data_IF_519493327990
#
_entry.id   IF_519493327990
#
_cell.length_a   1.000
_cell.length_b   1.000
_cell.length_c   1.000
_cell.angle_alpha   90.00
_cell.angle_beta   90.00
_cell.angle_gamma   90.00
#
_symmetry.space_group_name_H-M   'P 1'
#
loop_
_entity.id
_entity.type
_entity.pdbx_description
1 polymer ?
#
# COMPACT_ATOMS: atom_id res chain seq x y z
N UNK A 1 -9.14 -19.84 1.69
CA UNK A 1 -8.87 -19.55 0.33
C UNK A 1 -7.56 -18.92 0.57
N UNK A 2 -7.03 -19.42 -0.93
CA UNK A 2 -5.47 -18.18 -0.83
C UNK A 2 -5.68 -17.97 -2.47
N UNK A 3 -5.01 -16.57 -1.86
CA UNK A 3 -5.38 -15.79 -3.17
C UNK A 3 -4.24 -14.90 -4.20
N UNK A 4 -3.81 -15.71 -5.05
CA UNK A 4 -2.79 -14.64 -5.91
C UNK A 4 -3.21 -13.49 -6.98
N UNK A 5 -2.33 -12.43 -6.30
CA UNK A 5 -2.64 -11.20 -7.11
C UNK A 5 -1.58 -10.53 -7.90
N UNK A 6 -1.19 -11.03 -9.20
CA UNK A 6 -0.25 -10.06 -10.15
C UNK A 6 -0.86 -8.75 -10.33
N UNK A 7 0.43 -8.05 -9.92
CA UNK A 7 0.17 -6.05 -10.40
C UNK A 7 1.51 -6.39 -11.14
N UNK A 8 1.22 -5.07 -11.81
CA UNK A 8 2.08 -4.71 -12.91
C UNK A 8 1.64 -3.07 -12.68
N UNK A 9 3.06 -2.05 -12.58
CA UNK A 9 2.60 -0.54 -12.46
C UNK A 9 3.51 -0.08 -13.19
N UNK A 10 3.32 0.94 -14.34
CA UNK A 10 4.01 1.81 -15.08
C UNK A 10 4.13 3.11 -14.53
N UNK A 11 4.76 3.50 -14.67
CA UNK A 11 5.10 5.31 -14.25
C UNK A 11 5.81 5.90 -14.87
N UNK A 12 5.12 6.96 -15.48
CA UNK A 12 5.92 7.99 -16.09
C UNK A 12 6.12 9.37 -15.56
N UNK A 13 6.93 9.70 -15.18
CA UNK A 13 7.67 11.73 -14.50
C UNK A 13 8.24 12.12 -15.11
N UNK A 14 7.91 13.06 -16.29
CA UNK A 14 8.56 13.33 -16.77
C UNK A 14 9.39 12.68 -18.39
N UNK A 15 10.93 12.63 -17.87
CA UNK A 15 11.76 11.64 -18.29
C UNK A 15 11.73 10.50 -17.72
N UNK A 16 11.83 10.30 -16.66
CA UNK A 16 11.52 9.49 -15.96
C UNK A 16 10.41 8.02 -16.29
N UNK A 17 10.97 7.04 -16.14
CA UNK A 17 10.28 5.85 -16.94
C UNK A 17 10.41 4.97 -15.59
N UNK A 18 9.26 4.14 -14.88
CA UNK A 18 9.10 2.96 -13.58
C UNK A 18 8.47 2.34 -14.23
N UNK A 19 9.00 0.80 -14.16
CA UNK A 19 7.77 -0.47 -14.08
C UNK A 19 8.52 -1.14 -12.75
N UNK A 20 7.41 -1.38 -11.85
CA UNK A 20 7.06 -2.16 -10.89
C UNK A 20 5.91 -3.16 -11.66
N UNK A 21 6.53 -4.14 -11.13
CA UNK A 21 6.25 -5.72 -11.12
C UNK A 21 6.53 -6.04 -9.88
N UNK A 22 4.87 -6.88 -9.52
CA UNK A 22 4.51 -7.39 -7.99
C UNK A 22 3.49 -8.64 -8.14
N UNK A 23 3.74 -9.52 -7.30
CA UNK A 23 2.78 -10.23 -6.44
C UNK A 23 1.97 -10.38 -5.43
N UNK A 24 1.40 -10.55 -4.93
CA UNK A 24 0.57 -10.58 -3.41
C UNK A 24 0.31 -11.75 -2.96
N UNK A 25 0.41 -12.31 -2.16
CA UNK A 25 -0.13 -13.80 -1.94
C UNK A 25 -1.25 -13.73 -0.41
N UNK A 26 -2.46 -13.65 -0.72
CA UNK A 26 -3.43 -13.38 0.46
C UNK A 26 -4.32 -14.58 1.29
N UNK A 27 -3.78 -14.95 2.36
CA UNK A 27 -4.45 -16.08 2.83
C UNK A 27 -5.36 -15.64 4.46
N UNK A 28 -6.16 -15.65 4.36
CA UNK A 28 -6.97 -15.31 5.46
C UNK A 28 -6.56 -13.37 5.74
N UNK A 29 -6.19 -12.94 6.98
CA UNK A 29 -5.67 -11.84 7.14
C UNK A 29 -4.33 -11.83 6.84
N UNK A 30 -3.38 -12.73 6.82
CA UNK A 30 -2.14 -12.34 6.09
C UNK A 30 -1.84 -11.97 4.77
N UNK A 31 -0.92 -11.26 4.51
CA UNK A 31 -0.65 -11.02 3.26
C UNK A 31 1.04 -10.92 2.89
N UNK A 32 1.47 -11.51 2.05
CA UNK A 32 2.78 -11.65 1.61
C UNK A 32 3.08 -10.62 0.18
N UNK A 33 3.72 -10.66 -0.33
CA UNK A 33 4.43 -9.38 -1.38
C UNK A 33 5.50 -9.41 -1.62
N UNK A 34 5.91 -9.35 -3.27
CA UNK A 34 6.96 -9.51 -3.51
C UNK A 34 6.89 -8.48 -4.96
N UNK A 35 7.62 -7.53 -4.72
CA UNK A 35 7.86 -6.30 -5.96
C UNK A 35 9.27 -6.28 -6.24
N UNK A 36 9.26 -5.88 -7.62
CA UNK A 36 10.52 -5.94 -8.47
C UNK A 36 10.58 -4.35 -8.90
N UNK A 37 11.48 -3.17 -8.69
CA UNK A 37 10.94 -2.02 -8.82
C UNK A 37 12.05 -1.68 -10.26
N UNK A 38 11.68 -1.54 -11.29
CA UNK A 38 13.33 -1.35 -12.09
C UNK A 38 12.53 0.39 -12.85
N UNK A 39 13.66 1.38 -13.40
CA UNK A 39 13.75 2.33 -14.01
C UNK A 39 14.20 1.49 -15.78
N UNK A 40 14.03 2.60 -16.92
CA UNK A 40 14.33 2.60 -17.98
C UNK A 40 15.81 2.76 -18.23
N UNK A 41 16.67 2.25 -17.30
CA UNK A 41 17.83 2.99 -17.82
C UNK A 41 18.84 1.84 -16.37
N UNK A 42 18.24 1.84 -15.39
CA UNK A 42 18.59 0.72 -14.28
C UNK A 42 17.94 -0.12 -13.08
N UNK A 43 17.78 -1.12 -13.34
CA UNK A 43 17.53 -1.74 -12.29
C UNK A 43 17.27 -1.30 -10.79
N UNK A 44 16.47 -0.72 -10.24
CA UNK A 44 16.41 -0.37 -8.58
C UNK A 44 16.36 -0.89 -7.72
N UNK A 45 15.44 -2.05 -7.40
CA UNK A 45 15.27 -2.49 -5.98
C UNK A 45 14.17 -3.78 -5.92
N UNK A 46 14.73 -5.07 -5.42
CA UNK A 46 13.35 -5.63 -4.79
C UNK A 46 13.12 -5.21 -3.74
N UNK A 47 11.23 -5.33 -3.33
CA UNK A 47 10.63 -5.31 -2.22
C UNK A 47 9.83 -6.63 -1.57
N UNK A 48 10.28 -7.07 -0.40
CA UNK A 48 9.41 -7.91 0.30
C UNK A 48 8.79 -7.08 1.03
N UNK A 49 7.42 -7.61 1.56
CA UNK A 49 6.38 -7.99 1.76
C UNK A 49 5.36 -8.11 2.93
N UNK A 50 5.80 -8.11 4.19
CA UNK A 50 4.57 -8.90 4.85
C UNK A 50 4.00 -8.14 5.61
N UNK A 51 2.62 -8.65 5.68
CA UNK A 51 1.66 -7.52 6.52
C UNK A 51 0.44 -8.77 7.51
N UNK A 52 -0.38 -7.82 7.65
CA UNK A 52 -1.90 -8.47 8.16
C UNK A 52 -2.73 -7.37 7.96
N UNK A 53 -3.89 -8.06 7.60
CA UNK A 53 -5.31 -7.04 7.34
C UNK A 53 -6.20 -7.83 8.10
N UNK A 54 -6.90 -6.80 8.98
CA UNK A 54 -7.91 -6.81 10.32
C UNK A 54 -8.89 -5.76 9.88
N UNK A 55 -10.38 -6.33 10.22
CA UNK A 55 -11.39 -5.13 10.05
C UNK A 55 -11.05 -3.44 10.84
N UNK A 56 -10.60 -3.68 11.34
CA UNK A 56 -10.71 -2.37 12.26
C UNK A 56 -8.82 -1.73 11.90
N UNK A 57 -7.56 -2.37 11.23
CA UNK A 57 -6.31 -2.05 11.17
C UNK A 57 -6.05 -3.08 10.13
N UNK A 58 -4.57 -2.25 9.67
CA UNK A 58 -3.87 -2.77 9.13
C UNK A 58 -2.32 -2.62 9.10
N UNK A 59 -1.62 -3.92 9.40
CA UNK A 59 0.15 -3.82 10.12
C UNK A 59 0.86 -4.02 8.51
N UNK A 60 1.76 -3.04 7.67
CA UNK A 60 2.85 -4.15 7.23
C UNK A 60 4.16 -3.50 7.44
N UNK A 61 5.05 -4.11 6.85
CA UNK A 61 6.46 -4.35 7.05
C UNK A 61 6.81 -4.75 6.15
N UNK A 62 7.62 -3.73 5.01
CA UNK A 62 8.98 -4.11 3.64
C UNK A 62 9.94 -3.70 3.95
N UNK A 63 10.63 -4.61 3.02
CA UNK A 63 12.38 -4.79 3.13
C UNK A 63 12.49 -4.39 1.65
N UNK A 64 13.21 -2.96 1.37
CA UNK A 64 14.11 -2.45 0.10
C UNK A 64 15.31 -2.96 -0.39
N UNK A 65 15.33 -4.07 -0.75
CA UNK A 65 16.42 -4.61 -1.50
C UNK A 65 17.22 -3.55 -2.35
N UNK A 66 18.14 -2.71 -2.38
CA UNK A 66 18.59 -2.22 -3.89
C UNK A 66 19.60 -2.73 -4.12
N UNK A 67 19.29 -3.34 -5.84
CA UNK A 67 20.12 -4.24 -6.39
C UNK A 67 21.31 -3.26 -7.44
N UNK A 68 21.01 -2.05 -8.12
CA UNK A 68 21.61 -1.08 -8.42
C UNK A 68 22.93 -0.51 -8.05
N UNK A 69 24.02 -0.07 -8.75
CA UNK A 69 25.48 0.48 -8.91
C UNK A 69 25.75 0.92 -7.52
N UNK A 70 24.49 1.98 -7.15
CA UNK A 70 24.61 1.86 -5.27
C UNK A 70 25.03 1.13 -4.20
N UNK A 71 25.19 -0.18 -4.57
CA UNK A 71 25.85 -1.40 -3.95
C UNK A 71 27.21 -1.04 -3.29
N UNK A 72 28.12 -0.12 -3.99
CA UNK A 72 29.41 0.27 -3.45
C UNK A 72 28.99 1.57 -2.36
N UNK A 73 28.00 1.91 -1.83
CA UNK A 73 27.96 2.77 -0.97
C UNK A 73 27.14 2.68 0.27
N UNK A 74 26.97 1.36 0.76
CA UNK A 74 26.86 1.16 2.44
C UNK A 74 24.95 1.05 2.29
N UNK A 75 23.98 1.51 2.03
CA UNK A 75 22.52 1.09 2.03
C UNK A 75 22.56 -0.15 2.13
N UNK A 76 22.46 -0.76 3.50
CA UNK A 76 22.16 -2.55 3.34
C UNK A 76 20.18 -2.25 2.76
N UNK A 77 19.48 -1.60 2.09
CA UNK A 77 18.06 -1.20 2.43
C UNK A 77 17.83 -0.42 3.34
N UNK A 78 16.61 -0.76 2.78
CA UNK A 78 15.70 0.27 3.68
C UNK A 78 14.54 -0.68 4.34
N UNK A 79 14.20 -0.56 6.29
CA UNK A 79 12.93 -1.01 6.57
C UNK A 79 11.93 -0.07 6.70
N UNK A 80 10.69 -0.62 6.36
CA UNK A 80 9.64 0.35 5.96
C UNK A 80 8.21 -0.33 7.01
N UNK A 81 8.06 0.42 7.87
CA UNK A 81 6.61 -0.04 8.61
C UNK A 81 5.11 0.71 8.16
N UNK A 82 4.23 0.17 7.95
CA UNK A 82 3.50 1.07 7.40
C UNK A 82 2.31 0.22 8.22
N UNK A 83 1.23 1.26 8.94
CA UNK A 83 0.14 1.29 9.82
C UNK A 83 -0.99 1.95 9.92
N UNK A 84 -2.27 1.69 9.62
CA UNK A 84 -3.13 2.24 8.92
C UNK A 84 -4.57 1.34 9.95
N UNK A 85 -5.08 2.43 10.42
CA UNK A 85 -6.49 2.20 11.46
C UNK A 85 -7.72 2.74 10.44
N UNK A 86 -8.68 2.05 10.79
CA UNK A 86 -9.97 1.90 9.85
C UNK A 86 -11.03 2.95 11.02
N UNK A 87 -11.21 4.20 11.01
CA UNK A 87 -12.68 4.63 11.81
C UNK A 87 -13.70 4.43 11.21
N UNK A 88 -14.77 4.17 12.35
CA UNK A 88 -16.20 4.20 11.91
C UNK A 88 -16.99 5.23 10.92
N UNK A 89 -17.60 5.07 10.06
CA UNK A 89 -18.15 6.68 9.59
C UNK A 89 -19.04 6.64 10.75
N UNK A 90 -18.83 8.01 11.39
CA UNK A 90 -20.12 8.61 11.64
C UNK A 90 -21.53 8.65 11.05
N UNK A 91 -22.30 7.91 11.91
CA UNK A 91 -23.54 7.86 11.05
C UNK A 91 -24.40 9.13 11.26
N UNK A 92 -24.97 10.10 10.03
CA UNK A 92 -25.42 11.22 10.48
C UNK A 92 -26.92 11.21 11.62
N UNK A 93 -27.04 11.76 12.45
CA UNK A 93 -27.52 11.91 13.34
C UNK A 93 -29.06 12.39 12.09
N UNK A 94 -30.48 11.14 12.51
CA UNK A 94 -31.71 11.88 11.46
C UNK A 94 -31.77 13.45 12.10
N UNK A 95 -31.82 14.55 11.41
CA UNK A 95 -32.24 15.85 11.80
C UNK A 95 -33.78 15.48 11.94
N UNK A 96 -34.14 15.90 12.96
CA UNK A 96 -35.88 15.92 13.06
C UNK A 96 -36.05 17.20 12.80
N UNK A 97 -36.73 17.55 11.17
CA UNK A 97 -37.67 18.42 11.04
C UNK A 97 -38.30 19.20 12.37
N UNK A 98 -38.30 20.38 12.30
CA UNK A 98 -39.18 21.03 13.32
C UNK A 98 -40.48 21.41 12.90
N UNK A 99 -41.67 20.93 13.83
CA UNK A 99 -42.87 21.59 13.03
C UNK A 99 -42.73 23.07 12.94
N UNK A 100 -42.93 23.42 11.48
CA UNK A 100 -43.09 25.23 11.92
C UNK A 100 -44.60 25.91 12.89
N UNK A 101 -43.77 26.30 13.52
CA UNK A 101 -45.19 26.90 14.86
C UNK A 101 -46.29 27.55 13.67
N UNK A 102 -47.31 26.89 14.39
CA UNK A 102 -48.94 28.07 13.49
C UNK A 102 -48.93 29.16 14.26
N UNK A 103 -48.60 30.24 13.26
CA UNK A 103 -48.95 31.81 12.95
C UNK A 103 -50.30 32.20 13.54
N UNK A 104 -51.15 32.20 14.42
CA UNK A 104 -52.75 33.01 14.15
C UNK A 104 -52.53 34.25 13.93
#
# INVERSE_FOLDING_TARGET
IITISPNFLYQKQQEFQQFNYGVYINRGPIVGGLWARNSLENFDSFILMFGVIQDAFKFGYSYDITVSNLRNSNTLGAHELSFTLYMPCKTRSKSFNTISCPQF
#
